data_IF_257414227671
#
_entry.id   IF_257414227671
#
_cell.length_a   1.000
_cell.length_b   1.000
_cell.length_c   1.000
_cell.angle_alpha   90.00
_cell.angle_beta   90.00
_cell.angle_gamma   90.00
#
_symmetry.space_group_name_H-M   'P 1'
#
loop_
_entity.id
_entity.type
_entity.pdbx_description
1 polymer ?
#
# COMPACT_ATOMS: atom_id res chain seq x y z
N UNK A 1 26.86 10.52 5.37
CA UNK A 1 26.45 11.52 5.06
C UNK A 1 25.27 12.21 6.00
N UNK A 2 26.41 12.81 6.86
CA UNK A 2 25.15 13.23 8.24
C UNK A 2 24.33 15.19 6.88
N UNK A 3 23.38 15.09 7.74
CA UNK A 3 22.52 16.01 7.63
C UNK A 3 23.51 17.40 8.05
N UNK A 4 23.78 18.32 6.90
CA UNK A 4 24.44 19.26 7.72
C UNK A 4 23.09 20.22 7.93
N UNK A 5 23.30 21.17 8.99
CA UNK A 5 22.49 21.67 9.72
C UNK A 5 20.91 21.82 9.15
N UNK A 6 19.71 21.47 9.27
CA UNK A 6 18.58 21.28 8.78
C UNK A 6 18.04 22.79 8.63
N UNK A 7 17.69 22.28 7.26
CA UNK A 7 17.21 23.38 6.66
C UNK A 7 15.54 22.70 7.26
N UNK A 8 15.03 24.10 7.79
CA UNK A 8 13.41 23.67 8.08
C UNK A 8 12.92 23.56 6.88
N UNK A 9 12.30 22.83 6.83
CA UNK A 9 11.01 22.52 6.08
C UNK A 9 9.86 23.12 6.18
N UNK A 10 9.75 23.59 7.40
CA UNK A 10 8.83 24.19 7.74
C UNK A 10 9.15 25.03 8.97
N UNK A 11 8.38 26.25 9.52
CA UNK A 11 8.43 26.80 10.65
C UNK A 11 6.54 26.65 11.35
N UNK A 12 6.92 26.22 12.46
CA UNK A 12 5.76 26.38 13.29
C UNK A 12 5.65 24.49 13.86
N UNK A 13 4.34 24.89 14.31
CA UNK A 13 3.52 23.36 14.51
C UNK A 13 3.61 22.45 13.57
N UNK A 14 3.81 21.25 13.26
CA UNK A 14 4.03 20.40 12.29
C UNK A 14 2.97 19.12 12.90
N UNK A 15 2.57 18.42 12.00
CA UNK A 15 1.64 17.26 12.36
C UNK A 15 2.43 16.00 11.80
N UNK A 16 2.12 15.47 10.70
CA UNK A 16 1.72 13.93 9.96
C UNK A 16 3.79 14.52 9.05
N UNK A 17 3.86 13.36 8.58
CA UNK A 17 5.21 13.34 7.88
C UNK A 17 5.39 12.27 7.07
N UNK A 18 5.09 12.15 5.77
CA UNK A 18 4.98 10.46 5.34
C UNK A 18 5.62 10.66 3.83
N UNK A 19 6.20 9.28 3.55
CA UNK A 19 7.27 9.25 2.35
C UNK A 19 6.61 8.29 1.57
N UNK A 20 6.76 8.82 0.09
CA UNK A 20 6.03 7.96 -0.91
C UNK A 20 7.25 6.35 -1.17
N UNK A 21 6.64 5.47 -1.34
CA UNK A 21 7.15 4.08 -1.16
C UNK A 21 7.17 3.77 -2.45
N UNK A 22 7.33 4.53 -3.54
CA UNK A 22 7.62 4.57 -5.22
C UNK A 22 8.79 4.71 -5.16
N UNK A 23 9.39 3.65 -6.40
CA UNK A 23 10.81 3.75 -6.64
C UNK A 23 10.66 5.25 -7.48
N UNK A 24 10.16 5.44 -7.95
CA UNK A 24 9.93 6.40 -9.83
C UNK A 24 9.88 8.05 -9.09
N UNK A 25 9.47 7.90 -8.25
CA UNK A 25 8.73 9.24 -7.68
C UNK A 25 8.88 9.56 -6.08
N UNK A 26 10.24 9.95 -5.87
CA UNK A 26 10.26 10.53 -4.45
C UNK A 26 9.79 11.42 -3.73
N UNK A 27 8.68 11.64 -3.00
CA UNK A 27 7.63 12.64 -2.50
C UNK A 27 7.89 12.48 -0.96
N UNK A 28 7.91 13.33 0.01
CA UNK A 28 7.62 14.00 1.03
C UNK A 28 6.21 14.97 1.16
N UNK A 29 5.18 13.96 1.87
CA UNK A 29 4.21 14.83 2.53
C UNK A 29 4.64 15.21 3.81
N UNK A 30 4.11 16.66 4.08
CA UNK A 30 3.75 16.86 5.62
C UNK A 30 2.77 17.83 5.57
N UNK A 31 1.71 18.02 6.82
CA UNK A 31 1.38 19.20 6.78
C UNK A 31 1.51 20.37 7.84
N UNK A 32 1.04 21.04 8.32
CA UNK A 32 1.29 21.88 9.16
C UNK A 32 -0.19 21.15 10.33
N UNK A 33 -0.69 22.07 11.26
CA UNK A 33 -1.54 21.36 12.22
C UNK A 33 -2.88 21.57 11.16
N UNK A 34 -4.17 20.81 11.86
CA UNK A 34 -5.08 20.34 10.89
C UNK A 34 -5.14 19.98 9.37
N UNK A 35 -5.62 19.78 8.63
CA UNK A 35 -5.84 19.93 6.74
C UNK A 35 -4.74 21.44 6.45
N UNK A 36 -4.62 22.33 7.62
CA UNK A 36 -4.23 23.19 6.72
C UNK A 36 -2.72 22.96 5.89
N UNK A 37 -2.19 23.55 5.27
CA UNK A 37 -1.31 23.91 3.90
C UNK A 37 -0.47 22.11 3.84
N UNK A 38 -0.88 21.28 3.83
CA UNK A 38 -0.59 20.03 3.31
C UNK A 38 0.11 20.09 1.91
N UNK A 39 1.93 19.52 2.34
CA UNK A 39 2.90 20.07 1.45
C UNK A 39 3.50 19.34 1.23
N UNK A 40 3.67 19.14 -0.32
CA UNK A 40 4.78 18.15 -1.02
C UNK A 40 5.49 18.54 -1.22
N UNK A 41 6.98 18.02 -1.44
CA UNK A 41 8.43 17.94 -1.50
C UNK A 41 8.73 17.10 -2.41
N UNK A 42 9.38 17.36 -3.88
CA UNK A 42 9.97 16.12 -4.39
C UNK A 42 11.52 16.37 -4.27
N UNK A 43 11.59 15.05 -3.60
CA UNK A 43 13.19 14.38 -4.07
C UNK A 43 13.90 14.52 -4.58
N UNK A 44 13.56 14.06 -6.03
CA UNK A 44 14.38 13.64 -6.86
C UNK A 44 14.82 14.83 -7.67
N UNK A 45 13.62 15.91 -7.33
CA UNK A 45 15.00 17.61 -8.02
C UNK A 45 14.78 18.43 -6.67
N UNK A 46 15.35 18.55 -5.46
CA UNK A 46 15.83 19.58 -4.83
C UNK A 46 16.59 20.60 -5.37
N UNK A 47 16.02 21.74 -5.21
CA UNK A 47 16.60 23.01 -5.49
C UNK A 47 18.17 23.22 -5.38
N UNK A 48 19.10 23.91 -6.05
CA UNK A 48 20.16 24.41 -5.90
C UNK A 48 20.28 24.86 -4.42
N UNK A 49 19.55 25.66 -3.75
CA UNK A 49 19.79 26.64 -2.73
C UNK A 49 19.25 25.97 -1.34
N UNK A 50 18.81 24.32 -1.87
CA UNK A 50 18.68 23.96 -0.29
C UNK A 50 17.30 24.44 -0.25
N UNK A 51 16.42 25.15 -0.41
CA UNK A 51 15.14 25.50 -0.67
C UNK A 51 14.47 24.31 -1.41
N UNK A 52 13.46 23.79 -0.79
CA UNK A 52 12.95 22.72 -1.73
C UNK A 52 11.56 23.43 -2.19
N UNK A 53 11.63 22.56 -3.35
CA UNK A 53 10.65 22.57 -4.53
C UNK A 53 9.44 22.51 -3.81
N UNK A 54 8.97 22.60 -2.86
CA UNK A 54 7.53 22.28 -2.40
C UNK A 54 6.37 23.07 -2.87
N UNK A 55 5.37 22.31 -3.36
CA UNK A 55 3.98 22.92 -3.51
C UNK A 55 2.79 22.54 -2.44
N UNK A 56 1.80 23.23 -1.70
CA UNK A 56 1.02 23.48 -1.42
C UNK A 56 -0.59 22.31 -2.16
N UNK A 57 -1.43 21.76 -1.07
CA UNK A 57 -1.94 20.86 -1.73
C UNK A 57 -3.43 21.46 -1.40
N UNK A 58 -3.67 21.97 0.30
CA UNK A 58 -4.98 22.40 0.35
C UNK A 58 -4.70 23.95 0.92
N UNK A 59 -5.80 24.48 1.23
CA UNK A 59 -5.90 25.70 1.55
C UNK A 59 -5.28 25.93 2.70
N UNK A 60 -4.82 27.98 3.00
CA UNK A 60 -4.87 27.69 5.03
C UNK A 60 -6.36 27.84 5.51
N UNK A 61 -7.52 27.87 4.95
CA UNK A 61 -8.97 28.20 5.55
C UNK A 61 -9.28 26.46 6.01
N UNK A 62 -9.05 25.45 5.61
CA UNK A 62 -9.44 23.87 5.71
C UNK A 62 -8.75 23.86 7.37
N UNK A 63 -9.92 24.10 8.03
CA UNK A 63 -9.65 24.14 9.72
C UNK A 63 -10.25 22.31 10.11
N UNK A 64 -9.84 21.44 8.91
CA UNK A 64 -10.35 20.13 8.90
C UNK A 64 -9.76 19.37 9.68
N UNK A 65 -10.64 18.40 10.53
CA UNK A 65 -9.45 17.28 11.25
C UNK A 65 -9.12 17.47 12.51
N UNK A 66 -7.65 17.39 12.88
CA UNK A 66 -7.30 17.85 14.33
C UNK A 66 -6.33 18.18 14.21
N UNK A 67 -5.63 18.94 15.47
CA UNK A 67 -4.54 19.60 15.73
C UNK A 67 -3.54 19.10 14.94
N UNK A 68 -3.38 17.81 15.16
CA UNK A 68 -2.07 16.83 14.97
C UNK A 68 -2.68 15.82 14.05
N UNK A 69 -3.12 15.91 12.65
CA UNK A 69 -3.98 15.66 12.05
C UNK A 69 -3.46 13.82 11.51
N UNK A 70 -4.27 12.95 11.71
CA UNK A 70 -4.25 11.76 11.12
C UNK A 70 -4.12 11.59 9.33
N UNK A 71 -2.69 11.03 8.88
CA UNK A 71 -2.58 10.93 7.57
C UNK A 71 -2.16 9.93 6.77
N UNK A 72 -2.54 9.26 5.41
CA UNK A 72 -1.95 7.96 5.23
C UNK A 72 -2.24 8.24 3.61
N UNK A 73 -0.71 8.20 2.81
CA UNK A 73 -0.08 8.28 1.77
C UNK A 73 -0.21 6.56 0.35
N UNK A 74 -1.38 6.68 -0.26
CA UNK A 74 -1.23 5.80 -1.21
C UNK A 74 -0.14 6.00 -2.12
N UNK A 75 0.81 5.68 -2.18
CA UNK A 75 2.16 5.28 -3.52
C UNK A 75 1.85 5.13 -4.45
N UNK A 76 0.89 3.89 -4.61
CA UNK A 76 0.52 3.10 -5.69
C UNK A 76 -0.35 3.84 -6.49
N UNK A 77 -1.40 4.62 -6.06
CA UNK A 77 -2.45 5.40 -6.64
C UNK A 77 -2.08 7.13 -6.57
N UNK A 78 -1.16 7.75 -5.96
CA UNK A 78 -0.53 9.14 -5.66
C UNK A 78 -1.61 9.28 -5.12
N UNK A 79 -2.48 9.37 -4.16
CA UNK A 79 -3.77 9.40 -3.37
C UNK A 79 -3.02 9.99 -1.80
N UNK A 80 -3.35 11.18 -1.52
CA UNK A 80 -3.32 11.42 0.10
C UNK A 80 -4.62 11.53 0.82
N UNK A 81 -4.47 10.79 1.34
CA UNK A 81 -6.39 10.42 2.61
C UNK A 81 -5.72 11.44 4.08
N UNK A 82 -6.53 12.33 4.20
CA UNK A 82 -6.01 13.09 5.84
C UNK A 82 -7.87 13.30 6.56
N UNK A 83 -7.35 12.96 7.54
CA UNK A 83 -8.62 13.19 8.12
C UNK A 83 -9.29 14.41 8.51
N UNK A 84 -10.85 14.57 8.49
CA UNK A 84 -11.62 15.59 7.70
C UNK A 84 -12.49 16.17 9.24
N UNK A 85 -12.32 15.20 10.09
CA UNK A 85 -13.05 15.38 11.27
C UNK A 85 -14.59 14.96 11.32
N UNK A 86 -15.31 14.62 12.36
CA UNK A 86 -16.61 13.77 12.49
C UNK A 86 -16.71 12.80 11.52
N UNK A 87 -15.85 11.80 11.43
CA UNK A 87 -15.85 10.46 10.85
C UNK A 87 -15.80 10.43 9.23
N UNK A 88 -14.86 11.26 9.09
CA UNK A 88 -14.55 11.95 7.59
C UNK A 88 -13.32 11.86 6.70
N UNK A 89 -12.93 11.41 6.33
CA UNK A 89 -11.61 11.15 5.52
C UNK A 89 -11.55 12.06 4.31
N UNK A 90 -10.88 13.39 3.92
CA UNK A 90 -10.51 13.57 2.62
C UNK A 90 -9.57 13.14 1.72
N UNK A 91 -10.10 12.60 0.47
CA UNK A 91 -9.05 11.95 -0.28
C UNK A 91 -8.25 13.38 -1.36
N UNK A 92 -6.96 13.55 -1.53
CA UNK A 92 -6.24 14.70 -2.21
C UNK A 92 -5.64 13.94 -3.33
N UNK A 93 -6.63 14.07 -4.93
CA UNK A 93 -5.95 13.02 -6.12
C UNK A 93 -5.12 14.23 -7.38
N UNK A 94 -4.35 13.70 -7.84
CA UNK A 94 -3.23 14.10 -8.98
C UNK A 94 -2.69 15.62 -8.33
N UNK A 95 -2.01 15.29 -6.89
CA UNK A 95 -1.34 16.57 -6.38
C UNK A 95 -0.02 16.45 -6.59
N UNK A 96 0.59 15.39 -7.85
CA UNK A 96 1.96 15.25 -8.13
C UNK A 96 2.41 15.78 -9.93
N UNK A 97 1.16 16.14 -10.29
CA UNK A 97 0.79 17.17 -11.33
C UNK A 97 1.04 18.37 -11.36
N UNK A 98 1.41 18.80 -10.08
CA UNK A 98 1.71 20.06 -10.03
C UNK A 98 3.53 20.34 -9.88
N UNK A 99 4.14 21.78 -10.09
CA UNK A 99 5.18 21.97 -10.57
C UNK A 99 5.38 22.60 -9.48
N UNK A 100 6.90 22.95 -8.80
CA UNK A 100 7.60 23.47 -7.70
C UNK A 100 7.08 24.98 -7.70
N UNK A 101 6.77 25.56 -6.80
CA UNK A 101 6.45 27.28 -6.48
C UNK A 101 4.64 27.21 -7.09
N UNK A 102 4.23 26.86 -6.95
CA UNK A 102 2.98 26.26 -7.42
C UNK A 102 2.28 26.39 -5.67
N UNK A 103 1.20 27.72 -5.63
CA UNK A 103 1.11 27.56 -4.72
C UNK A 103 -0.71 27.67 -4.68
N UNK A 104 -1.29 26.24 -5.44
CA UNK A 104 -2.80 26.23 -5.65
C UNK A 104 -3.34 25.31 -4.70
N UNK A 105 -4.31 25.09 -4.89
CA UNK A 105 -5.34 24.56 -4.04
C UNK A 105 -5.77 23.29 -4.89
N UNK A 106 -5.58 21.90 -4.56
CA UNK A 106 -5.63 20.89 -5.39
C UNK A 106 -7.73 20.98 -5.44
N UNK A 107 -7.93 20.57 -6.41
CA UNK A 107 -9.45 20.88 -6.80
C UNK A 107 -10.22 19.28 -6.72
N UNK A 108 -9.07 18.37 -7.18
CA UNK A 108 -9.49 17.42 -7.34
C UNK A 108 -9.40 16.33 -6.11
N UNK A 109 -10.60 16.71 -5.06
CA UNK A 109 -10.83 16.35 -4.16
C UNK A 109 -12.10 15.86 -3.75
N UNK A 110 -12.25 14.94 -3.35
CA UNK A 110 -13.82 14.23 -1.99
C UNK A 110 -13.29 13.98 -0.47
N UNK A 111 -14.68 13.59 -0.47
CA UNK A 111 -14.55 13.21 1.17
C UNK A 111 -15.66 11.68 1.16
N UNK A 112 -14.51 10.62 1.72
CA UNK A 112 -15.20 9.87 2.41
C UNK A 112 -15.59 9.82 3.51
N UNK A 113 -17.17 9.63 3.92
CA UNK A 113 -17.67 10.29 4.82
C UNK A 113 -18.46 9.25 5.59
N UNK A 114 -19.36 9.05 6.45
CA UNK A 114 -20.38 8.30 7.68
C UNK A 114 -19.02 7.36 8.18
N UNK A 115 -17.94 7.20 8.35
CA UNK A 115 -17.34 6.40 9.47
C UNK A 115 -17.36 6.33 10.64
N UNK A 116 -18.53 7.08 11.28
CA UNK A 116 -19.03 6.83 12.71
C UNK A 116 -18.26 8.55 13.25
N UNK A 117 -17.40 7.84 14.49
CA UNK A 117 -16.41 8.86 15.76
C UNK A 117 -15.33 9.53 14.79
N UNK A 118 -14.46 10.71 15.37
CA UNK A 118 -13.28 11.02 14.59
C UNK A 118 -12.37 10.17 14.42
N UNK A 119 -11.60 10.15 13.55
CA UNK A 119 -10.82 9.27 12.82
C UNK A 119 -9.30 9.52 13.56
N UNK A 120 -8.93 8.58 14.37
CA UNK A 120 -7.97 8.34 15.01
C UNK A 120 -6.57 7.57 14.37
N UNK A 121 -6.90 6.71 13.90
CA UNK A 121 -5.68 6.39 13.27
C UNK A 121 -5.82 6.52 10.97
N UNK A 122 -5.04 5.55 10.38
CA UNK A 122 -5.57 5.81 8.63
C UNK A 122 -4.32 5.29 8.53
N UNK A 123 -4.63 3.73 8.01
CA UNK A 123 -3.43 3.66 7.00
C UNK A 123 -3.85 2.87 5.52
N UNK A 124 -3.06 2.81 4.65
CA UNK A 124 -3.56 2.04 3.30
C UNK A 124 -2.90 1.05 2.98
N UNK A 125 -3.38 -0.30 2.74
CA UNK A 125 -3.19 -1.30 2.46
C UNK A 125 -2.16 -1.52 1.41
N UNK A 126 -0.27 -1.66 1.94
CA UNK A 126 0.13 -1.76 1.13
C UNK A 126 0.23 -3.06 -0.61
N UNK A 127 -0.74 -3.92 0.01
CA UNK A 127 -0.43 -5.08 -1.11
C UNK A 127 -1.62 -5.35 -2.13
N UNK A 128 -2.70 -3.89 -2.24
CA UNK A 128 -3.36 -3.95 -3.14
C UNK A 128 -2.91 -2.81 -4.25
N UNK A 129 -2.88 -3.34 -5.28
CA UNK A 129 -1.96 -2.93 -6.37
C UNK A 129 -3.46 -2.93 -7.58
N UNK A 130 -4.55 -2.96 -7.62
CA UNK A 130 -5.56 -2.75 -8.79
C UNK A 130 -6.44 -1.97 -8.44
N UNK A 131 -6.78 -1.67 -6.77
CA UNK A 131 -7.60 -0.34 -6.26
C UNK A 131 -6.72 -0.09 -4.82
N UNK A 132 -7.13 1.08 -4.60
CA UNK A 132 -6.91 2.00 -2.92
C UNK A 132 -8.09 1.17 -1.91
N UNK A 133 -7.24 0.22 -1.62
CA UNK A 133 -7.93 0.13 0.10
C UNK A 133 -7.21 0.72 1.84
N UNK A 134 -8.26 1.55 1.90
CA UNK A 134 -8.19 2.61 3.26
C UNK A 134 -8.36 1.53 4.58
N UNK A 135 -7.77 1.74 5.12
CA UNK A 135 -8.19 1.38 7.02
C UNK A 135 -8.06 2.49 7.65
N UNK A 136 -9.66 2.94 8.34
CA UNK A 136 -9.46 3.96 9.43
C UNK A 136 -10.21 3.82 10.63
N UNK A 137 -9.26 4.03 11.59
CA UNK A 137 -9.49 3.37 12.71
C UNK A 137 -9.94 4.96 13.52
N UNK A 138 -11.05 4.65 14.79
CA UNK A 138 -11.75 5.95 15.25
C UNK A 138 -11.76 5.79 17.14
N UNK A 139 -11.95 7.20 17.18
CA UNK A 139 -11.28 7.16 18.81
C UNK A 139 -12.38 6.79 19.20
N UNK A 140 -13.60 5.78 19.29
CA UNK A 140 -14.38 5.35 19.88
C UNK A 140 -14.44 3.69 19.45
N UNK A 141 -13.46 2.98 18.98
CA UNK A 141 -12.96 1.58 18.52
C UNK A 141 -13.74 1.83 17.33
N UNK A 142 -13.83 1.80 16.67
CA UNK A 142 -14.40 1.70 14.92
C UNK A 142 -13.67 1.23 14.21
N UNK A 143 -13.05 0.52 13.65
CA UNK A 143 -12.23 0.13 12.54
C UNK A 143 -12.97 -0.06 10.84
N UNK A 144 -12.94 0.69 10.33
CA UNK A 144 -13.72 0.58 8.83
C UNK A 144 -12.39 -0.11 7.72
N UNK A 145 -12.95 -0.28 6.81
CA UNK A 145 -12.09 -0.72 5.29
C UNK A 145 -12.99 -0.19 4.32
N UNK A 146 -12.33 0.41 3.80
CA UNK A 146 -12.89 1.16 2.80
C UNK A 146 -12.11 0.76 1.39
N UNK A 147 -12.75 -0.36 0.16
CA UNK A 147 -12.56 -0.33 -0.83
C UNK A 147 -12.72 0.25 -2.15
N UNK A 148 -12.00 0.37 -3.05
CA UNK A 148 -12.19 1.32 -4.46
C UNK A 148 -11.90 2.78 -3.58
N UNK A 149 -11.08 2.92 -2.60
CA UNK A 149 -11.25 4.25 -1.65
C UNK A 149 -10.46 5.07 -3.01
N UNK A 150 -10.12 4.95 -3.93
CA UNK A 150 -9.54 6.08 -5.06
C UNK A 150 -10.36 6.67 -5.92
N UNK A 151 -12.03 5.67 -5.59
CA UNK A 151 -13.02 6.06 -6.51
C UNK A 151 -14.56 6.20 -5.55
N UNK A 152 -14.95 8.06 -5.82
CA UNK A 152 -16.33 8.26 -4.31
C UNK A 152 -17.77 7.34 -5.14
N UNK A 153 -17.26 7.39 -6.71
CA UNK A 153 -18.68 6.34 -7.17
C UNK A 153 -18.86 4.91 -6.84
N UNK A 154 -17.26 3.71 -6.68
CA UNK A 154 -17.43 2.66 -6.79
C UNK A 154 -16.74 2.41 -5.23
N UNK A 155 -16.29 3.25 -4.47
CA UNK A 155 -16.00 2.89 -3.20
C UNK A 155 -17.14 1.79 -2.15
N UNK A 156 -16.23 0.71 -1.81
CA UNK A 156 -17.38 -0.13 -0.55
C UNK A 156 -16.46 0.55 0.86
N UNK A 157 -17.44 0.54 2.15
CA UNK A 157 -17.11 0.38 3.51
C UNK A 157 -17.83 -0.03 3.74
N UNK A 158 -17.29 -1.37 4.80
CA UNK A 158 -17.16 -2.23 5.78
C UNK A 158 -16.56 -1.51 7.29
N UNK A 159 -17.52 -2.05 8.25
CA UNK A 159 -16.96 -1.52 9.52
C UNK A 159 -16.62 -3.02 10.15
N UNK A 160 -15.63 -3.30 10.40
CA UNK A 160 -14.76 -4.60 10.87
C UNK A 160 -15.22 -4.43 12.49
N UNK A 161 -15.98 -5.38 12.79
CA UNK A 161 -16.74 -5.03 13.99
C UNK A 161 -16.01 -6.68 15.29
N UNK A 162 -15.57 -5.96 16.41
CA UNK A 162 -15.45 -6.70 17.74
C UNK A 162 -15.79 -6.17 18.87
N UNK A 163 -16.28 -6.78 19.59
CA UNK A 163 -17.16 -6.37 20.78
C UNK A 163 -16.34 -5.35 21.81
N UNK A 164 -14.74 -6.05 21.84
CA UNK A 164 -14.04 -5.55 22.77
C UNK A 164 -13.32 -4.66 22.20
N UNK A 165 -12.98 -4.19 21.00
CA UNK A 165 -12.74 -2.70 21.10
C UNK A 165 -13.23 -1.78 21.70
N UNK A 166 -12.48 -1.20 22.72
CA UNK A 166 -12.85 -0.16 23.05
C UNK A 166 -11.74 0.90 23.61
N UNK A 167 -12.08 2.17 23.11
CA UNK A 167 -10.71 3.31 23.43
C UNK A 167 -10.42 3.77 21.93
N UNK A 168 -9.83 4.42 22.04
CA UNK A 168 -9.29 5.01 20.63
C UNK A 168 -8.09 4.45 19.87
N UNK A 169 -8.38 4.40 18.57
CA UNK A 169 -7.55 3.23 17.68
C UNK A 169 -6.41 3.98 17.91
N UNK A 170 -4.98 3.69 17.88
CA UNK A 170 -3.87 4.59 17.87
C UNK A 170 -2.98 4.43 16.51
N UNK A 171 -2.90 2.96 16.43
CA UNK A 171 -2.38 2.49 14.82
C UNK A 171 -3.43 1.39 14.89
N UNK A 172 -2.68 0.94 13.18
CA UNK A 172 -3.18 -0.35 12.36
C UNK A 172 -1.74 -0.46 11.68
N UNK A 173 -1.32 -2.13 11.96
CA UNK A 173 -0.27 -2.07 10.66
C UNK A 173 -0.61 -3.79 10.09
N UNK A 174 0.02 -3.98 9.26
CA UNK A 174 -0.17 -5.11 8.41
C UNK A 174 1.45 -6.06 8.65
N UNK A 175 1.11 -7.02 8.99
CA UNK A 175 1.92 -8.00 8.95
C UNK A 175 2.46 -8.72 7.19
N UNK A 176 2.58 -10.02 7.19
CA UNK A 176 3.06 -10.50 5.77
C UNK A 176 2.17 -10.30 4.70
N UNK A 177 0.47 -9.91 5.04
CA UNK A 177 -0.54 -9.47 3.77
C UNK A 177 -1.70 -9.20 4.88
N UNK A 178 -2.50 -8.31 3.60
CA UNK A 178 -3.37 -7.65 3.99
C UNK A 178 -4.67 -8.91 5.21
N UNK A 179 -4.37 -9.96 5.39
CA UNK A 179 -4.83 -10.95 6.34
C UNK A 179 -4.55 -10.88 7.44
N UNK A 180 -3.31 -10.30 7.44
CA UNK A 180 -2.47 -10.05 9.14
C UNK A 180 -2.46 -8.18 9.88
N UNK A 181 -3.50 -8.70 10.34
CA UNK A 181 -3.98 -7.01 10.86
C UNK A 181 -3.24 -6.67 12.46
N UNK A 182 -3.06 -5.83 12.51
CA UNK A 182 -2.42 -5.39 13.92
C UNK A 182 -3.29 -4.28 14.23
N UNK A 183 -3.89 -3.99 15.49
CA UNK A 183 -4.64 -2.72 16.03
C UNK A 183 -3.70 -2.45 16.87
N UNK A 184 -4.07 -1.18 17.57
CA UNK A 184 -3.30 -1.01 18.89
C UNK A 184 -4.62 0.41 19.56
N UNK A 185 -4.32 0.30 21.18
CA UNK A 185 -5.02 1.41 21.51
C UNK A 185 -4.61 1.89 22.65
N UNK A 186 -4.71 3.34 22.81
CA UNK A 186 -3.86 4.11 22.81
C UNK A 186 -4.49 4.98 24.70
N UNK A 187 -5.53 4.27 24.35
CA UNK A 187 -6.39 4.09 26.42
C UNK A 187 -5.94 3.81 27.39
N UNK A 188 -5.80 3.96 28.76
CA UNK A 188 -5.65 3.43 30.04
C UNK A 188 -6.68 2.44 30.17
N UNK A 189 -6.18 1.11 30.84
CA UNK A 189 -7.63 0.72 31.11
C UNK A 189 -8.70 -0.31 29.92
N UNK A 190 -7.93 -0.56 29.30
CA UNK A 190 -8.67 -1.22 27.92
C UNK A 190 -7.55 -2.16 27.17
N UNK A 191 -8.13 -3.20 26.61
CA UNK A 191 -6.71 -4.11 25.94
C UNK A 191 -6.34 -3.23 24.99
N UNK A 192 -5.24 -3.04 24.66
CA UNK A 192 -4.30 -2.15 23.96
C UNK A 192 -3.98 -2.82 22.96
N UNK A 193 -3.64 -4.09 22.39
CA UNK A 193 -3.16 -4.99 21.49
C UNK A 193 -4.27 -6.20 20.79
N UNK A 194 -4.41 -6.27 19.76
CA UNK A 194 -5.24 -7.08 18.76
C UNK A 194 -5.13 -7.05 17.66
N UNK A 195 -5.08 -8.56 17.41
CA UNK A 195 -4.04 -9.32 15.91
C UNK A 195 -5.28 -9.84 15.47
N UNK A 196 -5.51 -10.14 14.05
CA UNK A 196 -6.53 -10.96 13.18
C UNK A 196 -5.22 -11.65 12.31
N UNK A 197 -5.47 -12.60 11.72
CA UNK A 197 -5.10 -13.57 10.77
C UNK A 197 -5.73 -13.43 9.30
N UNK A 198 -6.92 -13.10 9.61
CA UNK A 198 -8.08 -13.60 8.55
C UNK A 198 -9.11 -12.31 8.21
N UNK A 199 -7.99 -11.03 8.14
CA UNK A 199 -8.41 -9.76 7.65
C UNK A 199 -9.41 -9.36 8.40
N UNK A 200 -9.41 -9.19 9.45
CA UNK A 200 -10.39 -9.08 10.54
C UNK A 200 -11.58 -9.36 10.55
N UNK A 201 -11.99 -10.70 10.56
CA UNK A 201 -13.16 -11.40 10.68
C UNK A 201 -13.14 -12.13 12.71
N UNK A 202 -11.81 -12.39 12.24
CA UNK A 202 -11.91 -12.64 14.05
C UNK A 202 -10.46 -12.00 14.52
N UNK A 203 -10.93 -12.16 15.76
CA UNK A 203 -9.60 -11.29 16.48
C UNK A 203 -8.90 -11.82 17.94
N UNK A 204 -7.47 -11.43 18.25
CA UNK A 204 -7.09 -12.02 19.22
C UNK A 204 -6.63 -11.14 20.34
N UNK A 205 -6.41 -11.24 21.40
CA UNK A 205 -5.80 -10.34 22.46
C UNK A 205 -4.05 -10.34 22.47
N UNK A 206 -3.88 -9.55 22.41
CA UNK A 206 -1.67 -9.99 22.10
C UNK A 206 -1.11 -9.19 23.70
N UNK A 207 -2.09 -8.47 24.06
CA UNK A 207 -1.36 -7.91 25.52
C UNK A 207 -0.60 -8.50 26.41
N UNK A 208 -0.82 -9.86 27.13
CA UNK A 208 -0.20 -11.23 27.50
C UNK A 208 0.63 -10.70 28.61
N UNK A 209 2.37 -10.16 29.23
CA UNK A 209 2.12 -9.69 30.55
C UNK A 209 2.22 -8.16 30.85
N UNK A 210 1.59 -6.74 28.93
CA UNK A 210 2.34 -5.72 28.96
C UNK A 210 1.39 -5.44 30.34
N UNK A 211 2.33 -4.16 31.00
CA UNK A 211 1.37 -3.36 32.01
C UNK A 211 0.00 -2.52 31.41
N UNK A 212 -0.80 -2.22 31.80
CA UNK A 212 -1.60 -1.01 31.47
C UNK A 212 -1.12 0.12 31.23
N UNK A 213 -0.57 0.10 29.65
CA UNK A 213 -0.23 1.31 29.39
C UNK A 213 -0.71 1.27 28.03
N UNK A 214 -0.83 2.78 27.66
CA UNK A 214 -1.16 3.22 26.16
C UNK A 214 0.14 2.73 24.99
N UNK A 215 -0.49 2.26 24.20
CA UNK A 215 -0.01 1.56 23.30
C UNK A 215 -0.39 2.72 21.70
N UNK A 216 0.97 3.13 21.30
CA UNK A 216 1.17 3.99 20.27
C UNK A 216 1.39 3.48 19.14
N UNK A 217 2.06 2.11 18.96
CA UNK A 217 2.67 1.79 17.40
C UNK A 217 2.58 0.71 17.63
N UNK A 218 2.68 -0.19 16.58
CA UNK A 218 3.18 -1.42 16.56
C UNK A 218 3.99 -1.77 15.06
N UNK A 219 5.18 -2.66 14.87
CA UNK A 219 5.71 -3.31 14.27
C UNK A 219 6.19 -4.84 14.30
N UNK A 220 6.16 -5.31 12.92
CA UNK A 220 6.82 -6.76 13.64
C UNK A 220 7.71 -7.12 12.51
N UNK A 221 8.89 -7.87 12.61
CA UNK A 221 9.73 -7.78 12.33
C UNK A 221 9.71 -8.82 10.92
N UNK A 222 10.65 -8.15 9.76
CA UNK A 222 10.12 -8.92 8.34
C UNK A 222 11.10 -10.42 8.21
N UNK A 223 11.85 -10.55 9.28
CA UNK A 223 12.41 -11.69 9.77
C UNK A 223 12.16 -12.65 10.75
N UNK A 224 10.81 -12.20 11.35
CA UNK A 224 10.77 -12.99 12.47
C UNK A 224 9.31 -12.93 12.85
N UNK A 225 8.51 -13.75 12.42
CA UNK A 225 7.15 -13.20 12.98
C UNK A 225 6.60 -13.01 14.52
N UNK A 226 7.45 -13.72 15.22
CA UNK A 226 7.43 -13.57 16.50
C UNK A 226 7.74 -12.79 17.51
N UNK A 227 8.57 -11.95 16.70
CA UNK A 227 9.48 -10.64 17.16
C UNK A 227 8.59 -9.68 16.33
N UNK A 228 8.19 -8.99 17.82
CA UNK A 228 7.23 -7.49 17.71
C UNK A 228 7.82 -6.76 18.56
N UNK A 229 7.64 -5.13 17.94
CA UNK A 229 8.04 -4.07 19.49
C UNK A 229 6.55 -3.31 19.11
N UNK A 230 6.56 -2.42 19.96
CA UNK A 230 5.30 -1.77 20.59
C UNK A 230 6.02 0.15 20.78
N UNK A 231 5.80 0.83 20.04
CA UNK A 231 5.85 2.47 20.66
C UNK A 231 4.72 2.47 21.88
N UNK A 232 5.08 2.61 23.40
CA UNK A 232 4.34 3.24 24.47
C UNK A 232 4.71 4.16 25.21
N UNK A 233 3.87 4.77 26.32
CA UNK A 233 3.96 5.65 26.97
C UNK A 233 5.35 5.78 27.80
N UNK A 234 5.64 4.53 28.07
CA UNK A 234 6.80 4.32 28.71
C UNK A 234 8.31 3.47 27.82
N UNK A 235 8.25 3.71 26.75
CA UNK A 235 8.95 3.87 25.43
C UNK A 235 8.88 2.50 24.79
N UNK A 236 10.13 1.84 24.19
CA UNK A 236 9.30 0.86 23.35
C UNK A 236 9.49 -0.93 24.23
N UNK A 237 8.29 -1.60 23.63
CA UNK A 237 8.61 -2.57 24.38
C UNK A 237 8.45 -4.09 23.05
N UNK A 238 9.17 -5.23 23.76
CA UNK A 238 9.14 -6.00 22.84
C UNK A 238 9.14 -7.37 23.23
N UNK A 239 8.11 -8.66 22.13
CA UNK A 239 8.30 -9.92 22.01
C UNK A 239 9.00 -10.31 21.05
N UNK A 240 9.04 -12.04 21.30
CA UNK A 240 9.58 -12.53 20.53
C UNK A 240 8.94 -14.06 20.71
N UNK A 241 7.65 -14.05 20.92
CA UNK A 241 6.73 -15.03 21.23
C UNK A 241 5.49 -14.78 20.79
N UNK A 242 5.22 -13.74 20.04
CA UNK A 242 4.44 -13.06 19.51
C UNK A 242 2.66 -13.93 19.21
N UNK A 243 3.07 -14.98 18.71
CA UNK A 243 2.39 -16.38 18.55
C UNK A 243 1.51 -17.10 19.39
N UNK A 244 1.89 -16.78 20.81
CA UNK A 244 1.75 -17.58 22.01
C UNK A 244 0.32 -16.66 22.18
N UNK A 245 -0.56 -17.68 22.51
CA UNK A 245 -1.67 -16.67 23.22
C UNK A 245 -1.63 -15.67 23.98
N UNK A 246 -0.63 -16.06 25.06
CA UNK A 246 -0.40 -14.64 26.02
C UNK A 246 1.51 -14.20 25.33
N UNK A 247 1.02 -13.30 24.75
CA UNK A 247 2.88 -13.09 24.35
C UNK A 247 3.58 -12.45 25.70
N UNK A 248 4.85 -12.71 25.65
CA UNK A 248 6.00 -11.84 26.92
C UNK A 248 6.67 -10.51 26.33
N UNK A 249 5.71 -9.42 27.00
CA UNK A 249 6.21 -8.52 26.71
C UNK A 249 7.65 -8.28 28.03
N UNK A 250 8.59 -7.38 27.06
CA UNK A 250 9.71 -7.03 28.02
C UNK A 250 10.32 -5.59 27.14
N UNK A 251 10.64 -4.45 28.42
CA UNK A 251 10.71 -3.59 28.11
C UNK A 251 12.38 -3.16 27.08
N UNK A 252 12.59 -2.60 26.26
CA UNK A 252 13.66 -2.49 25.62
C UNK A 252 14.59 -1.26 26.29
N UNK A 253 15.67 -1.31 26.87
CA UNK A 253 16.16 -0.60 27.88
C UNK A 253 17.62 -0.25 27.28
N UNK A 254 17.72 -0.45 26.37
CA UNK A 254 19.18 -0.33 25.45
C UNK A 254 18.95 1.01 25.22
N UNK A 255 19.64 1.95 25.47
CA UNK A 255 20.40 3.34 24.82
C UNK A 255 18.75 4.24 24.62
N UNK A 256 17.64 3.94 24.64
CA UNK A 256 16.33 4.94 25.18
C UNK A 256 15.46 4.95 26.46
N UNK A 257 16.03 6.49 27.12
CA UNK A 257 14.41 6.58 28.25
C UNK A 257 13.59 6.20 28.37
N UNK A 258 12.58 5.81 28.98
CA UNK A 258 11.28 5.80 29.20
C UNK A 258 10.72 7.47 29.27
N UNK A 259 10.36 7.65 27.70
CA UNK A 259 9.63 8.60 26.92
C UNK A 259 8.54 7.94 25.89
N UNK A 260 7.71 8.43 25.83
CA UNK A 260 6.46 8.46 24.96
C UNK A 260 6.74 8.35 23.53
N UNK A 261 6.49 7.10 23.16
CA UNK A 261 6.83 6.82 21.51
C UNK A 261 5.61 7.36 20.67
N UNK A 262 5.92 8.66 20.10
CA UNK A 262 5.12 9.36 19.16
C UNK A 262 4.61 8.47 17.72
N UNK A 263 5.58 7.31 16.75
CA UNK A 263 5.69 6.99 15.54
C UNK A 263 7.16 5.99 15.81
N UNK A 264 6.69 4.95 14.79
CA UNK A 264 7.46 4.04 14.79
C UNK A 264 7.36 3.82 12.93
N UNK A 265 8.83 3.67 12.63
CA UNK A 265 8.68 3.10 10.82
C UNK A 265 10.01 2.31 10.64
N UNK A 266 9.66 1.43 9.60
CA UNK A 266 10.44 0.56 9.22
C UNK A 266 10.82 0.75 8.05
N UNK A 267 12.52 0.92 8.06
CA UNK A 267 13.23 0.63 6.67
C UNK A 267 13.04 -0.80 6.36
N UNK A 268 12.29 -1.13 5.08
CA UNK A 268 12.65 -2.84 4.59
C UNK A 268 13.63 -2.96 4.01
N UNK A 269 14.41 -1.86 3.55
CA UNK A 269 15.38 -2.22 2.48
C UNK A 269 17.01 -2.65 3.21
N UNK A 270 16.97 -2.42 4.66
CA UNK A 270 17.96 -2.67 5.85
C UNK A 270 17.21 -2.94 7.21
N UNK A 271 15.96 -3.11 7.19
CA UNK A 271 15.21 -4.19 8.94
C UNK A 271 15.31 -2.90 9.58
N UNK A 272 16.18 -1.61 9.41
CA UNK A 272 16.45 -0.70 10.40
C UNK A 272 14.49 0.13 10.62
N UNK A 273 14.60 0.30 11.76
CA UNK A 273 13.69 1.10 12.75
C UNK A 273 14.11 2.28 13.24
N UNK A 274 13.13 2.92 12.61
CA UNK A 274 13.54 4.45 13.16
C UNK A 274 12.10 4.83 14.23
N UNK A 275 12.29 5.32 15.21
CA UNK A 275 11.47 5.85 16.43
C UNK A 275 11.42 7.05 17.12
N UNK A 276 10.55 7.34 16.60
CA UNK A 276 10.31 9.09 17.15
C UNK A 276 9.38 9.46 18.59
N UNK A 277 10.04 10.22 19.33
CA UNK A 277 10.13 10.37 20.84
C UNK A 277 9.51 11.89 21.45
N UNK A 278 8.35 11.86 22.12
CA UNK A 278 8.46 13.16 22.96
C UNK A 278 9.29 13.78 23.57
N UNK A 279 9.96 14.63 22.55
CA UNK A 279 10.78 15.29 23.44
C UNK A 279 12.64 15.32 23.34
N UNK A 280 12.82 14.07 22.96
CA UNK A 280 14.21 13.47 23.15
C UNK A 280 14.47 12.99 21.96
N UNK A 281 13.60 13.55 20.77
CA UNK A 281 14.08 13.21 19.01
C UNK A 281 13.98 12.14 18.77
N UNK A 282 14.94 11.68 18.03
CA UNK A 282 14.77 10.53 17.04
C UNK A 282 15.85 9.07 17.24
N UNK A 283 15.04 7.92 17.84
CA UNK A 283 16.39 6.88 17.80
C UNK A 283 15.76 6.35 16.53
N UNK A 284 16.90 4.87 16.63
CA UNK A 284 16.98 4.24 15.80
C UNK A 284 17.48 2.77 16.28
N UNK A 285 16.60 1.71 16.10
CA UNK A 285 17.32 0.11 16.14
C UNK A 285 17.08 -0.71 14.84
N UNK A 286 17.10 -2.11 15.11
CA UNK A 286 17.33 -2.74 14.08
C UNK A 286 16.81 -4.11 14.10
N UNK A 287 15.99 -4.72 13.34
CA UNK A 287 15.78 -6.00 13.94
C UNK A 287 16.62 -6.85 13.16
N UNK A 288 17.08 -7.95 13.89
CA UNK A 288 18.51 -8.80 13.99
C UNK A 288 18.07 -10.36 14.22
N UNK A 289 17.69 -11.15 12.98
CA UNK A 289 17.85 -12.19 13.51
C UNK A 289 19.07 -13.03 13.68
N UNK A 290 18.78 -13.29 14.85
CA UNK A 290 20.33 -14.23 15.61
C UNK A 290 20.54 -15.31 14.79
N UNK A 291 18.94 -16.17 14.01
CA UNK A 291 19.87 -17.24 13.28
C UNK A 291 20.46 -17.26 11.85
N UNK A 292 20.93 -17.90 11.27
CA UNK A 292 20.88 -17.71 9.85
C UNK A 292 19.64 -17.96 9.24
N UNK A 293 19.45 -16.55 8.33
CA UNK A 293 18.45 -16.53 7.58
C UNK A 293 18.79 -16.00 6.44
N UNK A 294 17.29 -15.58 5.66
CA UNK A 294 17.70 -14.52 4.35
C UNK A 294 16.03 -14.06 4.74
N UNK A 295 16.09 -12.76 3.58
CA UNK A 295 14.93 -12.39 2.73
C UNK A 295 14.41 -12.23 1.45
N UNK A 296 13.61 -11.89 0.80
CA UNK A 296 13.37 -11.49 -0.45
C UNK A 296 12.30 -10.69 -0.62
N UNK A 297 12.63 -9.73 -1.51
CA UNK A 297 12.03 -8.47 -2.31
C UNK A 297 12.02 -8.08 -3.27
N UNK A 298 10.81 -7.67 -4.05
CA UNK A 298 10.96 -7.33 -5.85
C UNK A 298 9.79 -5.96 -5.23
N UNK A 299 9.90 -4.99 -6.12
CA UNK A 299 9.64 -3.68 -6.97
C UNK A 299 8.23 -4.29 -7.74
N UNK A 300 8.43 -4.76 -8.27
CA UNK A 300 7.26 -5.55 -8.76
C UNK A 300 6.14 -6.13 -7.64
N UNK A 301 5.04 -5.38 -8.57
CA UNK A 301 3.62 -6.00 -6.87
C UNK A 301 2.75 -6.55 -7.90
N UNK A 302 2.54 -6.09 -9.15
CA UNK A 302 1.83 -6.83 -10.47
C UNK A 302 2.28 -6.07 -11.55
N UNK A 303 1.66 -7.55 -12.25
CA UNK A 303 2.38 -8.25 -13.80
C UNK A 303 1.11 -8.11 -14.69
N UNK A 304 1.10 -7.63 -15.79
CA UNK A 304 -0.01 -7.81 -16.97
C UNK A 304 0.67 -8.09 -18.56
N UNK A 305 0.25 -9.74 -18.40
CA UNK A 305 1.01 -10.29 -19.24
C UNK A 305 -0.15 -10.71 -20.49
N UNK A 306 0.19 -10.50 -21.75
CA UNK A 306 -0.70 -11.13 -22.91
C UNK A 306 -0.88 -12.33 -23.05
N UNK A 307 -1.67 -13.16 -23.48
CA UNK A 307 -2.09 -14.53 -23.63
C UNK A 307 -0.65 -14.85 -24.92
N UNK A 308 0.10 -15.71 -24.50
CA UNK A 308 0.84 -16.64 -25.35
C UNK A 308 2.34 -15.84 -25.17
N UNK A 309 2.72 -14.29 -24.29
CA UNK A 309 3.64 -13.45 -24.44
C UNK A 309 4.20 -13.98 -22.93
N UNK A 310 5.49 -13.21 -22.69
CA UNK A 310 6.46 -13.31 -21.46
C UNK A 310 6.78 -11.98 -21.16
N UNK A 311 6.86 -12.07 -19.65
CA UNK A 311 7.17 -10.74 -18.74
C UNK A 311 8.17 -11.26 -17.54
N UNK A 312 8.94 -10.84 -17.62
CA UNK A 312 10.05 -10.93 -15.95
C UNK A 312 10.59 -10.17 -15.09
N UNK A 313 10.46 -10.41 -13.58
CA UNK A 313 10.59 -9.72 -12.64
C UNK A 313 11.76 -10.06 -11.70
N UNK A 314 12.37 -8.94 -11.16
CA UNK A 314 13.60 -9.21 -10.24
C UNK A 314 13.05 -9.73 -9.34
N UNK A 315 13.96 -10.18 -8.14
CA UNK A 315 13.86 -10.59 -6.68
C UNK A 315 15.17 -10.37 -6.20
N UNK A 316 15.36 -9.56 -5.48
CA UNK A 316 16.29 -8.99 -4.80
C UNK A 316 16.27 -10.11 -3.23
N UNK A 317 17.60 -11.20 -3.02
CA UNK A 317 17.58 -11.65 -1.53
C UNK A 317 18.86 -11.14 -0.96
N UNK A 318 18.50 -11.12 0.35
CA UNK A 318 19.24 -10.91 1.30
C UNK A 318 19.96 -12.04 2.03
N UNK A 319 21.32 -11.88 2.47
CA UNK A 319 21.40 -12.81 3.48
C UNK A 319 21.58 -12.22 5.34
N UNK A 320 21.40 -13.40 5.92
CA UNK A 320 21.93 -12.83 7.71
C UNK A 320 22.68 -13.88 7.98
N UNK A 321 23.13 -13.42 8.98
CA UNK A 321 24.06 -14.24 10.18
C UNK A 321 24.53 -15.71 9.52
N UNK A 322 25.24 -15.47 8.55
CA UNK A 322 26.37 -16.81 7.46
C UNK A 322 25.06 -17.87 6.96
N UNK A 323 23.87 -17.65 7.03
CA UNK A 323 23.18 -18.13 6.19
C UNK A 323 23.85 -18.86 4.73
N UNK A 324 23.74 -20.05 4.64
CA UNK A 324 24.68 -20.72 3.70
C UNK A 324 23.64 -21.91 3.50
N UNK A 325 22.41 -22.10 3.12
CA UNK A 325 21.88 -23.38 2.37
C UNK A 325 21.64 -23.06 1.06
N UNK A 326 21.11 -24.16 0.24
CA UNK A 326 20.34 -24.41 -1.07
C UNK A 326 18.89 -23.86 -0.45
N UNK A 327 19.04 -23.19 -1.22
CA UNK A 327 17.12 -22.74 -1.75
C UNK A 327 16.87 -22.69 -3.12
N UNK A 328 15.45 -23.68 -2.88
CA UNK A 328 14.61 -24.02 -3.79
C UNK A 328 13.59 -22.82 -4.09
N UNK A 329 13.50 -22.12 -5.14
CA UNK A 329 12.27 -21.47 -5.47
C UNK A 329 11.37 -22.34 -6.40
N UNK A 330 9.71 -21.52 -6.53
CA UNK A 330 8.63 -22.23 -6.91
C UNK A 330 7.89 -20.88 -7.33
N UNK A 331 7.14 -20.96 -8.34
CA UNK A 331 6.15 -19.88 -8.43
C UNK A 331 4.90 -20.61 -8.13
N UNK A 332 3.57 -20.21 -7.78
CA UNK A 332 2.37 -20.77 -7.71
C UNK A 332 1.49 -19.88 -7.91
N UNK A 333 0.46 -20.43 -8.61
CA UNK A 333 -0.65 -19.03 -8.91
C UNK A 333 -0.78 -18.63 -10.40
N UNK A 334 0.11 -19.13 -11.02
CA UNK A 334 0.40 -19.00 -12.22
C UNK A 334 -1.13 -19.76 -13.13
N UNK A 335 -1.52 -19.43 -14.15
CA UNK A 335 -2.48 -20.28 -15.02
C UNK A 335 -1.79 -21.56 -15.53
N UNK A 336 -2.91 -22.35 -15.50
CA UNK A 336 -2.31 -24.17 -16.45
C UNK A 336 -1.70 -23.72 -17.43
N UNK A 337 -0.45 -24.71 -17.48
CA UNK A 337 0.58 -25.00 -19.09
C UNK A 337 1.12 -23.30 -18.73
N UNK A 338 1.08 -22.48 -17.64
CA UNK A 338 2.36 -21.21 -17.67
C UNK A 338 3.49 -22.05 -17.45
N UNK A 339 4.49 -21.30 -18.42
CA UNK A 339 6.04 -22.32 -18.24
C UNK A 339 6.99 -20.54 -17.54
N UNK A 340 8.09 -21.29 -15.99
CA UNK A 340 8.34 -20.51 -15.30
C UNK A 340 9.68 -20.72 -15.50
N UNK A 341 10.82 -19.91 -15.60
CA UNK A 341 12.42 -20.11 -16.45
C UNK A 341 13.08 -18.88 -14.78
N UNK A 342 13.91 -19.55 -14.07
CA UNK A 342 14.30 -18.56 -12.79
C UNK A 342 16.01 -18.30 -13.23
N UNK A 343 16.21 -17.53 -12.87
CA UNK A 343 17.81 -17.04 -13.31
C UNK A 343 18.45 -16.47 -12.24
N UNK A 344 19.55 -16.96 -11.65
CA UNK A 344 20.37 -18.10 -12.44
C UNK A 344 19.83 -19.29 -12.55
N UNK A 345 19.26 -19.64 -11.60
CA UNK A 345 18.61 -21.39 -10.83
C UNK A 345 17.60 -21.59 -10.63
N UNK A 346 16.24 -22.61 -10.53
CA UNK A 346 15.63 -22.73 -9.79
C UNK A 346 15.76 -22.83 -8.49
N UNK A 347 17.25 -23.88 -8.22
CA UNK A 347 17.80 -23.73 -7.08
C UNK A 347 19.21 -23.39 -7.28
N UNK A 348 19.79 -22.76 -5.92
CA UNK A 348 20.63 -21.91 -5.53
C UNK A 348 21.29 -22.24 -4.02
N UNK A 349 22.37 -22.14 -3.98
CA UNK A 349 23.14 -22.02 -2.74
C UNK A 349 23.45 -20.90 -2.67
N UNK A 350 22.77 -19.88 -1.29
CA UNK A 350 22.60 -19.07 -1.37
C UNK A 350 23.54 -18.42 -0.01
N UNK A 351 24.60 -17.81 -0.43
CA UNK A 351 25.28 -17.54 0.86
C UNK A 351 25.97 -15.97 1.07
N UNK A 352 25.35 -15.17 -0.15
CA UNK A 352 25.52 -13.65 -0.09
C UNK A 352 24.39 -13.46 -0.61
N UNK A 353 24.23 -11.83 -1.05
CA UNK A 353 23.20 -11.34 -1.02
C UNK A 353 22.98 -11.20 -2.90
N UNK A 354 22.02 -11.13 -3.27
CA UNK A 354 21.78 -11.49 -4.73
C UNK A 354 20.89 -11.28 -5.50
N UNK A 355 20.19 -11.67 -6.50
CA UNK A 355 19.19 -11.37 -7.37
C UNK A 355 19.03 -13.05 -7.71
N UNK A 356 17.44 -12.98 -8.07
CA UNK A 356 16.53 -13.88 -9.47
C UNK A 356 15.95 -12.91 -9.78
N UNK A 357 16.02 -13.46 -11.01
CA UNK A 357 15.32 -13.34 -12.47
C UNK A 357 14.30 -14.28 -12.39
N UNK A 358 13.02 -13.83 -12.53
CA UNK A 358 11.55 -14.98 -13.06
C UNK A 358 11.14 -14.37 -13.93
N UNK A 359 11.14 -15.01 -14.80
CA UNK A 359 10.44 -15.21 -16.03
C UNK A 359 9.21 -15.83 -16.45
N UNK A 360 8.33 -15.27 -16.06
CA UNK A 360 6.78 -15.95 -16.59
C UNK A 360 6.30 -15.46 -18.38
N UNK A 361 5.94 -17.00 -18.43
CA UNK A 361 5.34 -17.18 -19.70
C UNK A 361 4.05 -17.61 -19.87
N UNK A 362 3.21 -16.90 -20.51
CA UNK A 362 1.42 -17.55 -20.39
C UNK A 362 1.40 -18.35 -21.41
N UNK A 363 0.52 -19.47 -21.25
CA UNK A 363 0.18 -20.08 -22.54
C UNK A 363 -0.92 -19.84 -23.44
N UNK A 364 -0.61 -19.68 -24.57
CA UNK A 364 -1.76 -19.23 -25.42
C UNK A 364 -3.61 -19.19 -25.43
N UNK A 365 -3.47 -20.41 -24.95
CA UNK A 365 -4.88 -20.71 -24.23
C UNK A 365 -5.25 -20.61 -22.90
N UNK A 366 -4.45 -20.19 -22.42
CA UNK A 366 -4.76 -19.19 -20.57
C UNK A 366 -5.76 -18.56 -20.39
N UNK A 367 -6.77 -19.01 -19.91
CA UNK A 367 -8.14 -17.92 -19.69
C UNK A 367 -7.25 -16.90 -19.00
N UNK A 368 -8.27 -15.52 -19.75
CA UNK A 368 -8.08 -13.98 -19.34
C UNK A 368 -8.34 -14.01 -17.56
N UNK A 369 -7.83 -12.88 -16.87
CA UNK A 369 -8.32 -12.64 -15.44
C UNK A 369 -7.11 -12.06 -14.52
N UNK A 370 -7.49 -11.97 -13.29
CA UNK A 370 -6.42 -11.70 -12.56
C UNK A 370 -6.27 -12.77 -11.66
N UNK A 371 -5.21 -12.99 -11.51
CA UNK A 371 -4.47 -14.39 -10.86
C UNK A 371 -3.54 -13.58 -9.65
N UNK A 372 -3.22 -14.75 -8.07
CA UNK A 372 -2.73 -14.16 -6.92
C UNK A 372 -1.27 -15.19 -7.43
N UNK A 373 0.24 -14.77 -8.12
CA UNK A 373 0.96 -15.46 -7.66
C UNK A 373 1.57 -15.30 -6.19
N UNK A 374 2.45 -16.34 -5.82
CA UNK A 374 2.88 -16.53 -5.02
C UNK A 374 4.60 -17.16 -5.45
N UNK A 375 5.13 -16.46 -5.07
CA UNK A 375 7.14 -17.10 -5.35
C UNK A 375 7.39 -17.36 -3.94
N UNK A 376 7.57 -18.72 -4.00
CA UNK A 376 7.99 -19.38 -2.71
C UNK A 376 9.81 -19.54 -3.22
N UNK A 377 10.45 -19.66 -1.76
CA UNK A 377 12.07 -19.89 -1.60
C UNK A 377 11.60 -20.67 -0.43
N UNK A 378 12.28 -21.81 -0.82
CA UNK A 378 12.25 -22.32 0.40
C UNK A 378 14.15 -23.20 0.48
N UNK A 379 14.42 -23.15 2.01
CA UNK A 379 15.18 -24.02 1.81
C UNK A 379 15.31 -24.99 3.70
N UNK A 380 16.10 -25.79 4.01
CA UNK A 380 15.90 -26.83 4.73
C UNK A 380 15.63 -26.47 6.00
N UNK A 381 15.57 -25.07 6.24
CA UNK A 381 15.82 -24.53 7.88
C UNK A 381 14.56 -23.18 7.86
N UNK A 382 14.24 -22.86 6.47
CA UNK A 382 13.56 -21.09 6.63
C UNK A 382 12.79 -21.34 4.94
N UNK A 383 11.53 -20.67 5.53
CA UNK A 383 10.79 -20.60 3.86
C UNK A 383 10.25 -19.11 3.93
N UNK A 384 10.33 -18.41 2.62
CA UNK A 384 10.41 -16.88 2.19
C UNK A 384 8.99 -16.82 0.82
N UNK A 385 7.70 -16.32 1.32
CA UNK A 385 6.98 -16.01 0.18
C UNK A 385 6.89 -14.68 -0.15
N UNK A 386 6.55 -14.80 -1.67
CA UNK A 386 5.95 -13.21 -1.72
C UNK A 386 5.18 -12.76 -2.90
N UNK A 387 3.93 -12.31 -2.74
CA UNK A 387 2.84 -11.92 -3.91
C UNK A 387 3.19 -11.17 -4.54
N UNK A 388 2.53 -11.47 -5.64
CA UNK A 388 2.63 -10.80 -6.95
C UNK A 388 1.17 -11.10 -7.74
N UNK A 389 0.34 -9.48 -7.82
CA UNK A 389 -0.77 -9.80 -8.43
C UNK A 389 -0.29 -9.89 -10.50
N UNK A 390 -1.36 -11.12 -10.99
CA UNK A 390 -1.02 -10.80 -12.22
C UNK A 390 -2.08 -10.89 -13.15
N UNK A 391 -2.30 -10.06 -13.72
CA UNK A 391 -3.43 -9.65 -14.48
C UNK A 391 -3.48 -10.50 -16.28
N UNK A 392 -3.88 -11.09 -16.63
CA UNK A 392 -3.75 -11.78 -17.81
C UNK A 392 -4.94 -11.30 -18.86
N UNK A 393 -4.00 -11.17 -19.90
CA UNK A 393 -5.54 -9.86 -20.92
C UNK A 393 -5.29 -10.50 -22.23
N UNK A 394 -5.62 -10.38 -23.57
CA UNK A 394 -5.71 -10.56 -24.94
C UNK A 394 -5.76 -9.43 -25.86
N UNK A 395 -5.29 -9.79 -26.74
CA UNK A 395 -6.23 -8.65 -27.93
C UNK A 395 -5.73 -9.78 -29.31
N UNK A 396 -7.15 -10.24 -29.55
CA UNK A 396 -7.58 -11.38 -30.11
C UNK A 396 -7.02 -10.57 -32.15
N UNK A 397 -7.40 -9.49 -32.70
CA UNK A 397 -7.41 -9.61 -33.92
C UNK A 397 -6.37 -8.22 -34.00
N UNK A 398 -5.43 -8.50 -32.43
CA UNK A 398 -3.78 -7.63 -32.83
C UNK A 398 -4.07 -5.94 -33.38
N UNK A 399 -5.03 -5.43 -32.97
CA UNK A 399 -5.15 -3.88 -33.21
C UNK A 399 -4.52 -2.96 -32.55
N UNK A 400 -4.33 -3.63 -31.13
CA UNK A 400 -3.48 -2.83 -30.16
C UNK A 400 -4.15 -2.09 -28.91
N UNK A 401 -5.65 -2.87 -29.03
CA UNK A 401 -6.75 -2.54 -28.16
C UNK A 401 -6.81 -3.50 -27.33
N UNK A 402 -7.15 -4.05 -26.11
CA UNK A 402 -7.35 -5.37 -25.03
C UNK A 402 -8.76 -5.51 -25.45
N UNK A 403 -8.81 -7.10 -25.32
CA UNK A 403 -10.61 -7.83 -25.06
C UNK A 403 -11.71 -7.02 -24.91
N UNK A 404 -11.02 -6.39 -23.62
CA UNK A 404 -12.06 -6.41 -22.39
C UNK A 404 -12.30 -4.85 -22.58
N UNK A 405 -11.80 -4.01 -23.35
CA UNK A 405 -12.07 -2.18 -23.26
C UNK A 405 -12.13 -2.15 -25.19
N UNK A 406 -12.18 -3.34 -26.03
CA UNK A 406 -12.20 -3.16 -27.17
C UNK A 406 -13.88 -3.01 -28.09
N UNK A 407 -14.48 -1.95 -28.77
CA UNK A 407 -15.23 -2.16 -29.39
C UNK A 407 -15.97 -3.30 -30.39
N UNK A 408 -14.45 -3.77 -30.89
CA UNK A 408 -14.59 -4.99 -32.39
C UNK A 408 -13.78 -6.44 -31.93
N UNK A 409 -13.99 -6.37 -30.69
CA UNK A 409 -13.33 -7.95 -29.85
C UNK A 409 -12.29 -8.46 -31.04
N UNK A 410 -12.62 -8.90 -32.14
CA UNK A 410 -12.49 -10.43 -33.44
C UNK A 410 -12.46 -9.62 -34.61
N UNK A 411 -12.44 -8.21 -34.85
CA UNK A 411 -12.40 -7.47 -36.30
C UNK A 411 -11.45 -6.00 -35.92
N UNK A 412 -10.16 -5.67 -36.34
CA UNK A 412 -9.25 -4.67 -36.25
C UNK A 412 -9.62 -3.57 -36.01
N UNK A 413 -9.65 -2.44 -35.31
CA UNK A 413 -10.16 -1.25 -35.22
C UNK A 413 -9.50 -0.32 -34.36
N UNK A 414 -8.24 0.01 -34.54
CA UNK A 414 -7.37 0.92 -33.59
C UNK A 414 -7.74 2.12 -33.26
N UNK A 415 -8.68 2.43 -33.93
CA UNK A 415 -9.52 3.89 -34.07
C UNK A 415 -10.77 3.41 -32.90
N UNK A 416 -10.75 2.49 -32.72
CA UNK A 416 -12.43 1.98 -32.02
C UNK A 416 -13.43 3.33 -32.47
N UNK A 417 -13.76 3.79 -34.01
CA UNK A 417 -15.05 4.40 -33.88
C UNK A 417 -16.24 3.57 -33.83
N UNK A 418 -16.83 4.67 -33.18
CA UNK A 418 -18.53 3.95 -32.89
C UNK A 418 -19.62 5.54 -33.02
N UNK A 419 -19.75 5.24 -34.30
CA UNK A 419 -20.71 6.57 -34.62
C UNK A 419 -21.90 6.79 -34.42
N UNK A 420 -23.05 5.62 -33.55
CA UNK A 420 -23.90 6.00 -33.05
C UNK A 420 -24.00 5.89 -31.28
N UNK A 421 -22.71 5.55 -30.66
CA UNK A 421 -22.26 5.55 -29.74
C UNK A 421 -22.92 4.33 -28.57
N UNK A 422 -23.16 3.55 -29.23
CA UNK A 422 -24.07 2.07 -28.51
C UNK A 422 -22.96 0.98 -28.07
N UNK A 423 -21.62 1.46 -27.96
CA UNK A 423 -20.37 0.75 -27.52
C UNK A 423 -19.63 -0.90 -28.54
N UNK A 424 -20.40 -0.99 -29.90
CA UNK A 424 -19.96 -1.62 -30.95
C UNK A 424 -19.46 -1.18 -31.76
N UNK A 425 -18.51 -1.09 -32.53
CA UNK A 425 -17.79 -0.70 -32.94
C UNK A 425 -17.88 -0.27 -34.58
N UNK A 426 -18.17 0.62 -35.50
CA UNK A 426 -18.19 1.09 -37.08
C UNK A 426 -17.99 -0.06 -37.59
N UNK A 427 -17.22 -0.93 -37.35
CA UNK A 427 -16.45 -2.19 -38.32
C UNK A 427 -17.04 -3.64 -38.28
N UNK A 428 -17.64 -3.49 -36.90
CA UNK A 428 -17.99 -4.91 -36.79
C UNK A 428 -20.22 -4.58 -36.30
N UNK A 429 -20.18 -3.41 -36.52
CA UNK A 429 -21.71 -3.03 -35.92
C UNK A 429 -22.45 -3.15 -37.41
N UNK A 430 -23.77 -3.53 -37.10
CA UNK A 430 -25.05 -4.09 -38.24
C UNK A 430 -25.55 -3.35 -38.73
N UNK A 431 -25.76 -1.86 -37.58
CA UNK A 431 -26.42 -0.52 -37.85
C UNK A 431 -25.86 0.56 -37.35
N UNK A 432 -24.82 0.84 -38.04
CA UNK A 432 -23.97 1.89 -37.62
C UNK A 432 -23.99 3.25 -37.58
N UNK A 433 -25.15 3.71 -37.58
CA UNK A 433 -25.70 4.91 -37.29
C UNK A 433 -27.37 5.05 -36.29
N UNK A 434 -26.91 3.64 -35.92
CA UNK A 434 -28.30 3.66 -35.15
C UNK A 434 -29.87 3.77 -35.10
N UNK A 435 -30.28 4.02 -36.37
CA UNK A 435 -31.55 4.20 -36.75
C UNK A 435 -32.95 3.26 -36.76
N UNK A 436 -31.94 1.86 -36.74
CA UNK A 436 -32.78 0.30 -36.73
C UNK A 436 -32.85 0.10 -38.08
N UNK A 437 -32.39 0.75 -38.83
CA UNK A 437 -32.23 -0.22 -40.47
C UNK A 437 -30.32 -0.79 -41.14
N UNK A 438 -30.66 -1.82 -40.79
CA UNK A 438 -29.15 -2.47 -40.99
C UNK A 438 -28.28 -2.44 -42.27
N UNK A 439 -27.10 -1.70 -42.36
CA UNK A 439 -26.22 -1.13 -43.44
C UNK A 439 -26.21 -1.87 -44.41
N UNK A 440 -26.71 -3.48 -44.31
CA UNK A 440 -26.90 -3.92 -45.59
C UNK A 440 -28.63 -3.68 -46.62
N UNK A 441 -29.22 -3.34 -45.52
CA UNK A 441 -31.05 -2.65 -46.01
C UNK A 441 -30.65 -0.93 -46.09
N UNK A 442 -29.66 -0.40 -45.65
CA UNK A 442 -30.05 1.08 -45.49
C UNK A 442 -29.05 1.75 -46.84
N UNK A 443 -29.62 2.84 -47.44
CA UNK A 443 -29.04 3.25 -48.53
C UNK A 443 -28.07 4.87 -48.30
N UNK A 444 -28.15 4.97 -46.33
CA UNK A 444 -27.12 5.97 -46.14
C UNK A 444 -26.51 5.49 -44.54
N UNK A 445 -26.02 4.43 -44.34
CA UNK A 445 -25.30 3.91 -43.11
C UNK A 445 -24.85 4.67 -42.35
N UNK A 446 -24.36 5.97 -42.47
CA UNK A 446 -23.85 6.89 -41.91
C UNK A 446 -24.49 7.90 -41.21
N UNK A 447 -26.02 7.64 -42.07
CA UNK A 447 -26.52 9.15 -41.44
C UNK A 447 -28.17 8.51 -40.57
N UNK A 448 -28.02 8.78 -39.83
CA UNK A 448 -29.25 8.70 -38.53
C UNK A 448 -30.73 9.41 -39.28
N UNK A 449 -31.97 8.57 -39.09
CA UNK A 449 -32.94 8.60 -39.70
C UNK A 449 -33.28 10.53 -39.68
N UNK A 450 -33.14 10.96 -38.49
CA UNK A 450 -34.08 12.38 -37.73
C UNK A 450 -32.81 13.07 -38.85
N UNK A 451 -32.28 13.35 -39.86
CA UNK A 451 -31.26 14.66 -40.33
C UNK A 451 -32.60 14.73 -41.53
#
# INVERSE_FOLDING_TARGET
NGFSEGNDFGSGDGAGTMFSQNNNNKYVVYNYVYNNSVRVLNMNNPGNDGRSRWWRISSNDDNEGDFINKQALDSNFGIIYSNAGNGKVRAYHNWDNFGPGSQGEIKDTYLIDNLGSNISALTVSPFQTQSSTLFAGNDNGALWKITNAQNPNTQTKEQIRWDEFSGSISDIEFGEDEKHIFVTFYNYGVESIFYSDDGGENWSKKEGNLPDLPVYNILQSPLDKDEVIIGTELGVWFTNNFSAENPSWNQANSGMKDVRVTDMDLRKGDNKVFISTYGLGIYSGIFQDTEPTFTMNSSTKSLEILVGEKKSFDVDYKVYNNFNEEIVFSLEGAPENSNVIYDPAKKLVVNSDGKLKVELKIDQNSDVGSYGLTLKAASTSKSRELKIDLKVTSDIDKDGILYDVDNCPNTANADQSDFDGDGIGDVCDDDVDGDGVLNADDNCPETPKDI
#
